data_IF_212689146911
#
_entry.id   IF_212689146911
#
_cell.length_a   1.000
_cell.length_b   1.000
_cell.length_c   1.000
_cell.angle_alpha   90.00
_cell.angle_beta   90.00
_cell.angle_gamma   90.00
#
_symmetry.space_group_name_H-M   'P 1'
#
loop_
_entity.id
_entity.type
_entity.pdbx_description
1 polymer ?
#
# COMPACT_ATOMS: atom_id res chain seq x y z
N UNK A 1 -4.70 -15.82 -9.38
CA UNK A 1 -4.47 -14.29 -10.20
C UNK A 1 -3.95 -13.64 -8.46
N UNK A 2 -2.80 -13.19 -8.61
CA UNK A 2 -1.75 -12.40 -7.73
C UNK A 2 -2.57 -10.20 -7.76
N UNK A 3 -2.69 -10.58 -8.67
CA UNK A 3 -3.58 -9.08 -8.76
C UNK A 3 -4.41 -8.56 -7.54
N UNK A 4 -5.09 -9.42 -7.19
CA UNK A 4 -5.84 -9.49 -5.86
C UNK A 4 -5.03 -9.13 -4.82
N UNK A 5 -3.87 -9.93 -4.63
CA UNK A 5 -2.99 -9.90 -3.42
C UNK A 5 -2.44 -8.61 -3.65
N UNK A 6 -1.90 -8.04 -5.11
CA UNK A 6 -1.83 -6.23 -5.15
C UNK A 6 -2.78 -5.43 -4.60
N UNK A 7 -4.07 -6.03 -4.68
CA UNK A 7 -4.87 -5.08 -4.38
C UNK A 7 -5.12 -4.84 -3.02
N UNK A 8 -5.01 -5.73 -2.20
CA UNK A 8 -5.33 -5.97 -0.67
C UNK A 8 -3.67 -5.14 -0.13
N UNK A 9 -2.63 -5.18 -0.95
CA UNK A 9 -1.62 -4.55 -0.10
C UNK A 9 -1.74 -2.88 -0.86
N UNK A 10 -2.85 -2.41 -1.78
CA UNK A 10 -2.83 -1.29 -2.01
C UNK A 10 -3.89 -0.99 -1.06
N UNK A 11 -5.04 -1.56 -0.78
CA UNK A 11 -6.12 -1.17 0.26
C UNK A 11 -5.24 -1.37 1.98
N UNK A 12 -4.72 -1.91 2.30
CA UNK A 12 -4.07 -2.05 3.08
C UNK A 12 -2.95 -0.58 3.33
N UNK A 13 -2.31 -0.24 2.55
CA UNK A 13 -1.57 1.48 2.43
C UNK A 13 -2.68 2.09 2.97
N UNK A 14 -3.56 2.73 1.74
CA UNK A 14 -4.45 3.68 1.76
C UNK A 14 -5.86 3.69 1.69
N UNK A 15 -6.54 1.94 1.30
CA UNK A 15 -7.84 1.63 1.93
C UNK A 15 -8.16 2.13 3.44
N UNK A 16 -9.39 1.63 3.64
CA UNK A 16 -9.82 1.30 5.13
C UNK A 16 -11.07 0.14 5.13
N UNK A 17 -11.18 -0.67 6.18
CA UNK A 17 -12.74 -1.09 5.99
C UNK A 17 -13.32 -0.37 7.44
N UNK A 18 -14.77 0.03 7.06
CA UNK A 18 -15.01 0.48 8.36
C UNK A 18 -16.51 0.24 8.55
N UNK A 19 -17.24 0.29 9.70
CA UNK A 19 -18.82 0.03 10.28
C UNK A 19 -19.13 1.16 11.14
N UNK A 20 -19.72 1.97 10.10
CA UNK A 20 -20.31 3.87 10.38
C UNK A 20 -21.70 3.57 10.55
N UNK A 21 -21.50 4.51 12.08
CA UNK A 21 -23.48 4.41 12.55
C UNK A 21 -24.08 5.62 11.44
N UNK A 22 -25.60 5.29 11.23
CA UNK A 22 -26.68 5.92 10.11
C UNK A 22 -27.71 5.81 10.96
N UNK A 23 -28.03 6.82 11.87
CA UNK A 23 -28.88 6.56 12.87
C UNK A 23 -28.81 5.50 13.59
N UNK A 24 -29.86 4.75 13.96
CA UNK A 24 -29.61 3.30 14.07
C UNK A 24 -29.56 2.11 13.50
N UNK A 25 -29.14 2.43 12.22
CA UNK A 25 -28.38 1.34 11.36
C UNK A 25 -26.87 1.85 11.18
N UNK A 26 -26.61 0.50 10.61
CA UNK A 26 -24.80 0.17 9.97
C UNK A 26 -24.32 0.67 8.91
N UNK A 27 -23.44 1.04 8.52
CA UNK A 27 -23.19 1.71 7.29
C UNK A 27 -21.82 0.63 7.06
N UNK A 28 -21.63 -0.50 6.42
CA UNK A 28 -20.34 -1.46 6.46
C UNK A 28 -20.08 -0.85 4.86
N UNK A 29 -18.45 0.01 4.75
CA UNK A 29 -17.50 -0.06 3.60
C UNK A 29 -16.31 -0.54 3.92
N UNK A 30 -16.32 -1.13 2.54
CA UNK A 30 -14.74 -0.87 2.00
C UNK A 30 -14.28 0.04 0.88
N UNK A 31 -13.62 1.43 1.53
CA UNK A 31 -13.11 2.18 0.82
C UNK A 31 -11.64 2.78 0.47
N UNK A 32 -11.46 3.26 -0.20
CA UNK A 32 -10.00 3.57 -0.65
C UNK A 32 -10.29 5.54 -1.69
N UNK A 33 -9.18 6.10 -1.02
CA UNK A 33 -9.84 7.84 -1.10
C UNK A 33 -7.88 8.08 -1.49
N UNK A 34 -7.74 8.68 -2.69
CA UNK A 34 -7.15 8.94 -3.20
C UNK A 34 -6.71 10.52 -4.05
N UNK A 35 -5.55 11.20 -4.15
CA UNK A 35 -5.14 12.28 -5.26
C UNK A 35 -6.32 12.12 -6.40
N UNK A 36 -6.56 13.57 -7.45
CA UNK A 36 -7.01 13.26 -8.77
C UNK A 36 -6.17 12.86 -9.38
N UNK A 37 -5.07 12.65 -9.27
CA UNK A 37 -3.46 12.60 -9.97
C UNK A 37 -3.97 10.91 -9.95
N UNK A 38 -4.45 10.24 -9.40
CA UNK A 38 -4.78 8.53 -9.14
C UNK A 38 -5.94 7.93 -9.87
N UNK A 39 -6.69 8.96 -10.00
CA UNK A 39 -8.57 8.88 -11.23
C UNK A 39 -8.32 7.34 -11.97
N UNK A 40 -7.00 7.40 -12.91
CA UNK A 40 -7.01 6.02 -13.88
C UNK A 40 -7.04 4.72 -12.94
N UNK A 41 -6.11 4.83 -11.51
CA UNK A 41 -5.88 3.58 -10.61
C UNK A 41 -7.20 3.38 -10.16
N UNK A 42 -8.61 4.19 -9.49
CA UNK A 42 -9.36 3.86 -8.84
C UNK A 42 -10.20 3.58 -9.80
N UNK A 43 -10.39 3.89 -11.25
CA UNK A 43 -11.20 2.93 -12.28
C UNK A 43 -10.43 1.79 -12.42
N UNK A 44 -9.15 1.65 -12.81
CA UNK A 44 -8.93 -0.04 -12.90
C UNK A 44 -8.79 -0.75 -11.61
N UNK A 45 -9.13 -0.40 -10.33
CA UNK A 45 -9.49 -1.08 -9.22
C UNK A 45 -10.97 -1.74 -9.59
N UNK A 46 -11.93 -0.75 -9.72
CA UNK A 46 -13.23 -0.80 -10.41
C UNK A 46 -13.71 -1.72 -11.16
N UNK A 47 -12.65 -1.64 -12.40
CA UNK A 47 -12.83 -2.99 -13.35
C UNK A 47 -12.07 -4.23 -12.89
N UNK A 48 -11.33 -4.55 -12.13
CA UNK A 48 -10.56 -5.67 -11.31
C UNK A 48 -11.56 -6.07 -10.54
N UNK A 49 -12.39 -5.27 -10.10
CA UNK A 49 -13.15 -6.10 -8.79
C UNK A 49 -14.41 -6.06 -9.10
N UNK A 50 -14.73 -5.14 -10.45
CA UNK A 50 -16.36 -5.45 -11.12
C UNK A 50 -17.57 -4.80 -10.08
N UNK A 51 -17.08 -4.47 -9.43
CA UNK A 51 -17.84 -3.50 -8.02
C UNK A 51 -17.51 -2.32 -7.62
N UNK A 52 -18.80 -1.15 -6.78
CA UNK A 52 -18.15 -0.38 -6.38
C UNK A 52 -18.30 1.01 -7.06
N UNK A 53 -18.72 1.81 -6.46
CA UNK A 53 -18.75 3.37 -6.80
C UNK A 53 -17.66 4.57 -6.55
N UNK A 54 -17.64 5.44 -7.93
CA UNK A 54 -16.76 6.13 -7.87
C UNK A 54 -17.57 7.58 -7.54
N UNK A 55 -16.95 8.17 -6.49
CA UNK A 55 -16.87 9.67 -6.25
C UNK A 55 -15.48 10.53 -6.16
N UNK A 56 -16.05 11.72 -6.67
CA UNK A 56 -15.29 12.78 -6.43
C UNK A 56 -15.56 13.81 -5.25
N UNK A 57 -14.46 14.47 -5.12
CA UNK A 57 -14.03 15.56 -3.34
C UNK A 57 -13.56 16.62 -4.25
N UNK A 58 -13.99 17.38 -3.97
CA UNK A 58 -13.46 18.91 -3.88
C UNK A 58 -13.10 19.33 -2.66
N UNK A 59 -12.11 20.24 -2.09
CA UNK A 59 -11.64 20.63 -0.71
C UNK A 59 -11.01 22.19 -0.89
N UNK A 60 -11.59 23.31 -0.78
CA UNK A 60 -10.22 23.89 -1.70
C UNK A 60 -9.07 23.72 -3.09
N UNK A 61 -8.28 23.64 -2.68
CA UNK A 61 -7.49 23.47 -4.00
C UNK A 61 -7.14 21.86 -4.47
N UNK A 62 -7.77 21.27 -3.10
CA UNK A 62 -7.28 19.59 -3.32
C UNK A 62 -8.51 18.89 -3.83
N UNK A 63 -8.27 17.78 -4.56
CA UNK A 63 -9.04 17.58 -5.30
C UNK A 63 -9.12 15.24 -5.36
N UNK A 64 -9.62 15.29 -4.66
CA UNK A 64 -9.71 13.67 -4.68
C UNK A 64 -10.93 12.53 -5.64
N UNK A 65 -10.56 11.78 -5.63
CA UNK A 65 -11.32 10.49 -5.76
C UNK A 65 -10.93 9.55 -5.05
N UNK A 66 -12.74 8.77 -5.03
CA UNK A 66 -12.64 7.59 -4.03
C UNK A 66 -13.67 6.48 -5.03
N UNK A 67 -13.43 5.17 -4.70
CA UNK A 67 -13.82 4.35 -4.87
C UNK A 67 -14.80 3.76 -3.28
N UNK A 68 -16.06 3.44 -3.14
CA UNK A 68 -16.12 2.88 -2.04
C UNK A 68 -17.07 1.71 -2.21
N UNK A 69 -16.86 0.39 -1.73
CA UNK A 69 -17.63 -0.61 -1.34
C UNK A 69 -18.94 -0.51 -0.60
N UNK A 70 -20.28 -0.60 -0.39
CA UNK A 70 -21.08 -0.67 0.22
C UNK A 70 -22.22 -1.49 0.39
N UNK A 71 -22.15 -1.74 -0.53
CA UNK A 71 -23.03 -3.17 -1.01
C UNK A 71 -22.80 -4.79 -0.20
N UNK A 72 -23.82 -4.86 0.64
CA UNK A 72 -23.64 -5.98 1.31
C UNK A 72 -23.29 -7.17 0.88
N UNK A 73 -23.73 -7.61 -0.44
CA UNK A 73 -23.72 -8.60 -1.27
C UNK A 73 -22.64 -8.64 -1.59
N UNK A 74 -22.13 -7.55 -2.46
CA UNK A 74 -20.87 -7.66 -3.34
C UNK A 74 -19.66 -7.67 -2.04
N UNK A 75 -19.98 -7.09 -0.63
CA UNK A 75 -18.92 -7.25 -0.01
C UNK A 75 -18.55 -9.09 0.55
N UNK A 76 -19.96 -9.36 0.61
CA UNK A 76 -20.10 -10.64 1.20
C UNK A 76 -19.24 -11.96 0.15
N UNK A 77 -19.90 -11.27 -1.21
CA UNK A 77 -19.64 -12.40 -2.31
C UNK A 77 -18.36 -12.09 -2.93
N UNK A 78 -18.07 -10.97 -2.98
CA UNK A 78 -16.26 -10.49 -4.13
C UNK A 78 -15.66 -10.29 -3.03
N UNK A 79 -15.87 -9.15 -2.09
CA UNK A 79 -14.57 -8.84 -1.20
C UNK A 79 -13.92 -9.57 -0.17
N UNK A 80 -15.20 -9.77 0.98
CA UNK A 80 -14.50 -11.43 1.61
C UNK A 80 -13.99 -12.07 1.15
N UNK A 81 -13.86 -12.96 -0.15
CA UNK A 81 -12.96 -13.92 -0.47
C UNK A 81 -11.90 -13.53 -0.81
N UNK A 82 -11.67 -12.46 -1.46
CA UNK A 82 -10.56 -11.88 -1.81
C UNK A 82 -9.47 -11.96 -0.52
N UNK A 83 -9.62 -11.02 0.65
CA UNK A 83 -9.11 -10.73 1.63
C UNK A 83 -9.07 -11.74 2.79
N UNK A 84 -9.98 -13.00 2.20
CA UNK A 84 -9.99 -14.34 3.01
C UNK A 84 -8.42 -15.14 2.41
N UNK A 85 -8.71 -14.81 0.79
CA UNK A 85 -7.39 -15.99 -0.04
C UNK A 85 -5.84 -15.18 0.73
N UNK A 86 -6.21 -13.72 0.09
CA UNK A 86 -4.84 -12.71 0.60
C UNK A 86 -5.07 -12.09 1.37
N UNK A 87 -4.77 -12.70 2.63
CA UNK A 87 -4.77 -11.88 4.32
C UNK A 87 -4.31 -10.33 4.14
N UNK A 88 -4.55 -9.43 4.48
CA UNK A 88 -3.54 -8.37 5.44
C UNK A 88 -2.31 -8.37 6.24
N UNK A 89 -1.43 -8.20 5.90
CA UNK A 89 0.41 -8.09 6.86
C UNK A 89 0.48 -7.60 7.70
N UNK A 90 -0.56 -6.68 8.37
CA UNK A 90 -0.05 -5.90 9.38
C UNK A 90 -1.42 -5.83 10.37
N UNK A 91 -1.20 -5.06 11.21
CA UNK A 91 -2.40 -4.46 12.18
C UNK A 91 -3.63 -4.29 11.84
N UNK A 92 -3.48 -3.84 10.46
CA UNK A 92 -4.97 -3.68 9.74
C UNK A 92 -5.73 -4.96 9.45
N UNK A 93 -5.06 -5.92 9.70
CA UNK A 93 -5.85 -7.11 9.51
C UNK A 93 -7.20 -7.47 10.59
N UNK A 94 -6.63 -6.88 11.80
CA UNK A 94 -7.38 -6.58 13.18
C UNK A 94 -9.05 -6.19 12.78
N UNK A 95 -8.87 -4.67 11.69
CA UNK A 95 -9.95 -4.20 11.07
C UNK A 95 -10.59 -5.27 10.15
N UNK A 96 -9.87 -5.60 9.29
CA UNK A 96 -10.84 -7.03 8.33
C UNK A 96 -11.83 -8.08 9.00
N UNK A 97 -10.77 -8.51 10.24
CA UNK A 97 -11.41 -9.59 10.54
C UNK A 97 -12.67 -9.10 11.68
N UNK A 98 -13.16 -7.94 12.38
CA UNK A 98 -13.96 -6.94 13.05
C UNK A 98 -14.64 -6.52 11.93
N UNK A 99 -14.46 -6.65 10.71
CA UNK A 99 -15.79 -6.12 9.79
C UNK A 99 -16.24 -7.30 9.17
N UNK A 100 -15.41 -8.57 9.13
CA UNK A 100 -15.33 -9.53 8.32
C UNK A 100 -16.90 -10.42 9.38
N UNK A 101 -16.49 -10.33 10.32
CA UNK A 101 -17.20 -11.35 11.50
C UNK A 101 -18.84 -10.43 11.95
N UNK A 102 -18.75 -8.69 12.01
CA UNK A 102 -20.47 -8.34 12.22
C UNK A 102 -21.10 -8.16 11.13
N UNK A 103 -20.66 -8.39 9.69
CA UNK A 103 -21.09 -8.14 8.56
C UNK A 103 -21.65 -9.96 8.24
N UNK A 104 -20.70 -10.62 8.65
CA UNK A 104 -21.07 -12.12 8.13
C UNK A 104 -22.29 -12.67 9.65
N UNK A 105 -22.09 -12.00 10.66
CA UNK A 105 -23.24 -12.03 11.70
C UNK A 105 -24.49 -11.28 11.60
N UNK A 106 -24.53 -10.68 10.61
CA UNK A 106 -25.60 -9.31 9.93
C UNK A 106 -26.25 -8.50 11.32
N UNK A 107 -24.95 -8.06 11.86
CA UNK A 107 -24.75 -7.05 12.60
C UNK A 107 -25.43 -5.84 11.91
N UNK A 108 -26.95 -5.50 12.11
CA UNK A 108 -27.39 -4.24 11.30
C UNK A 108 -28.07 -3.16 12.36
N UNK A 109 -27.58 -3.19 13.81
CA UNK A 109 -28.60 -2.24 14.41
C UNK A 109 -27.35 -1.61 15.15
N UNK A 110 -27.00 -0.23 15.59
CA UNK A 110 -25.93 0.43 16.22
C UNK A 110 -25.49 0.13 17.23
N UNK A 111 -26.67 -0.63 17.93
CA UNK A 111 -26.39 -0.77 19.98
C UNK A 111 -26.00 -2.33 19.87
N UNK A 112 -26.40 -3.04 18.58
CA UNK A 112 -25.39 -4.35 18.75
C UNK A 112 -23.95 -4.45 18.44
N UNK A 113 -23.37 -3.46 17.85
CA UNK A 113 -22.40 -3.80 17.26
C UNK A 113 -21.47 -3.59 18.31
N UNK A 114 -20.30 -4.10 18.80
CA UNK A 114 -19.38 -4.05 19.95
C UNK A 114 -18.19 -3.12 19.55
N UNK A 115 -17.80 -2.55 20.88
CA UNK A 115 -16.44 -1.70 20.97
C UNK A 115 -15.28 -2.06 20.11
N UNK A 116 -14.33 -1.24 19.73
CA UNK A 116 -13.18 -2.09 18.84
C UNK A 116 -12.08 -0.68 18.91
N UNK A 117 -10.81 -1.06 19.76
CA UNK A 117 -9.94 -0.81 18.87
C UNK A 117 -9.02 -1.65 18.53
N UNK A 118 -8.06 -1.51 17.88
CA UNK A 118 -7.03 -1.82 16.68
C UNK A 118 -6.13 -2.70 17.87
N UNK A 119 -5.82 -3.62 18.18
CA UNK A 119 -4.92 -4.28 18.78
C UNK A 119 -3.11 -3.82 18.09
N UNK A 120 -2.30 -3.17 19.03
CA UNK A 120 -1.15 -2.97 18.87
C UNK A 120 -0.11 -4.42 19.00
N UNK A 121 -0.64 -5.09 19.62
CA UNK A 121 0.22 -6.92 18.75
C UNK A 121 0.24 -6.84 17.57
N UNK A 122 1.67 -7.30 17.15
CA UNK A 122 1.81 -7.75 15.79
C UNK A 122 1.02 -9.12 15.67
N UNK A 123 0.07 -9.09 14.69
CA UNK A 123 -0.53 -10.62 14.01
C UNK A 123 0.61 -11.37 13.57
N UNK A 124 1.15 -11.14 12.84
CA UNK A 124 2.23 -11.91 12.51
C UNK A 124 3.37 -11.85 12.73
N UNK A 125 4.81 -12.46 12.11
CA UNK A 125 5.86 -12.10 12.74
C UNK A 125 7.29 -11.41 11.42
N UNK A 126 8.21 -11.16 11.26
CA UNK A 126 9.08 -10.82 10.34
C UNK A 126 9.05 -12.17 9.29
N UNK A 127 9.46 -13.25 9.89
CA UNK A 127 9.50 -14.58 9.00
C UNK A 127 8.03 -14.95 8.10
N UNK A 128 6.78 -14.87 9.02
CA UNK A 128 5.53 -15.43 8.17
C UNK A 128 5.42 -14.44 7.57
N UNK A 129 5.10 -13.23 7.30
CA UNK A 129 5.63 -12.13 6.40
C UNK A 129 6.20 -12.59 4.87
N UNK A 130 7.41 -12.74 5.17
CA UNK A 130 8.41 -12.88 3.99
C UNK A 130 8.37 -14.33 3.00
N UNK A 131 8.09 -15.71 3.96
CA UNK A 131 7.21 -16.99 3.95
C UNK A 131 6.38 -16.96 3.30
N UNK A 132 5.44 -15.60 2.95
CA UNK A 132 3.85 -15.47 2.45
C UNK A 132 4.20 -15.44 1.14
N UNK A 133 3.60 -16.35 0.51
CA UNK A 133 3.43 -16.81 -1.45
C UNK A 133 3.07 -16.19 -2.06
N UNK A 134 1.82 -14.78 -1.56
CA UNK A 134 2.05 -13.99 -2.45
C UNK A 134 2.75 -12.38 -1.97
N UNK A 135 3.42 -12.66 -1.08
CA UNK A 135 4.19 -11.31 -0.67
C UNK A 135 4.62 -10.33 -1.27
N UNK A 136 5.29 -11.43 -2.51
CA UNK A 136 5.84 -10.20 -3.90
C UNK A 136 5.21 -9.30 -4.12
N UNK A 137 3.81 -10.20 -4.52
CA UNK A 137 2.64 -9.19 -5.25
C UNK A 137 1.90 -8.40 -4.25
N UNK A 138 1.32 -8.31 -2.99
CA UNK A 138 1.04 -7.61 -2.28
C UNK A 138 2.18 -6.61 -2.03
N UNK A 139 3.30 -6.76 -1.57
CA UNK A 139 4.40 -5.79 -2.05
C UNK A 139 4.38 -4.69 -2.74
N UNK A 140 4.11 -5.03 -4.10
CA UNK A 140 4.18 -3.93 -5.22
C UNK A 140 3.13 -3.24 -4.52
N UNK A 141 2.17 -3.35 -4.33
CA UNK A 141 0.50 -3.00 -4.13
C UNK A 141 0.81 -2.29 -2.94
N UNK A 142 1.53 -2.55 -1.50
CA UNK A 142 1.56 -1.86 -1.05
C UNK A 142 2.68 -0.75 -0.98
N UNK A 143 3.34 -0.82 -2.01
CA UNK A 143 4.40 0.54 -2.30
C UNK A 143 3.62 1.12 -3.34
N UNK A 144 2.89 0.74 -3.97
CA UNK A 144 2.14 1.68 -4.76
C UNK A 144 1.35 2.58 -4.06
N UNK A 145 1.04 2.25 -2.68
CA UNK A 145 0.41 3.42 -1.80
C UNK A 145 1.33 4.06 -1.25
N UNK A 146 2.58 3.36 0.16
CA UNK A 146 3.05 3.96 0.83
C UNK A 146 4.85 4.04 0.52
N UNK A 147 4.66 3.57 -1.11
CA UNK A 147 6.44 3.43 -1.48
C UNK A 147 6.57 5.30 -2.31
N UNK A 148 8.21 5.28 -1.96
CA UNK A 148 8.37 6.61 -2.44
C UNK A 148 9.47 6.42 -3.25
N UNK A 149 9.92 7.28 -4.73
CA UNK A 149 10.92 7.34 -5.31
C UNK A 149 10.93 8.62 -5.46
N UNK A 150 12.16 9.24 -5.39
CA UNK A 150 13.20 10.64 -5.19
C UNK A 150 14.00 10.78 -5.86
N UNK A 151 14.53 11.55 -6.58
CA UNK A 151 15.30 12.40 -6.35
C UNK A 151 16.06 13.41 -6.12
N UNK A 152 17.13 13.76 -5.82
CA UNK A 152 16.97 15.61 -4.96
C UNK A 152 18.62 15.92 -5.20
N UNK A 153 18.98 17.19 -4.76
CA UNK A 153 20.77 17.34 -4.61
C UNK A 153 20.77 17.00 -3.05
N UNK A 154 22.08 16.98 -2.71
CA UNK A 154 22.56 16.80 -1.30
C UNK A 154 22.69 18.28 -0.62
N UNK A 155 23.02 19.14 -1.47
CA UNK A 155 23.43 20.21 -1.08
C UNK A 155 22.50 21.45 -2.17
N UNK A 156 22.10 22.34 -1.52
CA UNK A 156 21.66 23.62 -2.83
C UNK A 156 22.07 24.16 -3.76
N UNK A 157 23.93 23.96 -3.45
CA UNK A 157 24.80 24.71 -4.35
C UNK A 157 25.83 23.77 -5.13
N UNK A 158 25.07 22.03 -4.67
CA UNK A 158 26.14 21.26 -6.07
C UNK A 158 24.98 20.84 -6.69
N UNK A 159 25.20 19.71 -8.08
CA UNK A 159 24.84 19.38 -8.57
C UNK A 159 24.44 18.04 -8.24
N UNK A 160 25.47 17.44 -7.27
CA UNK A 160 25.08 16.07 -6.45
C UNK A 160 23.89 15.29 -6.24
N UNK A 161 23.31 14.65 -7.05
CA UNK A 161 22.00 14.12 -6.77
C UNK A 161 22.15 12.83 -6.60
N UNK A 162 21.36 12.47 -5.39
CA UNK A 162 20.80 11.69 -4.47
C UNK A 162 19.50 11.06 -4.81
N UNK A 163 19.40 9.23 -5.10
CA UNK A 163 18.14 9.20 -5.05
C UNK A 163 17.70 8.35 -3.98
N UNK A 164 16.49 8.42 -3.79
CA UNK A 164 16.13 7.52 -2.46
C UNK A 164 14.90 6.46 -2.91
N UNK A 165 14.88 5.53 -2.63
CA UNK A 165 13.81 4.87 -2.17
C UNK A 165 13.26 4.73 -0.96
N UNK A 166 12.35 5.31 -0.31
CA UNK A 166 11.15 5.05 0.92
C UNK A 166 10.35 4.59 1.20
N UNK A 167 9.83 3.98 2.57
CA UNK A 167 8.26 3.69 2.55
C UNK A 167 8.40 3.64 4.91
N UNK A 168 6.74 3.73 4.64
CA UNK A 168 6.78 3.99 6.01
C UNK A 168 5.07 2.93 6.38
N UNK A 169 5.06 3.02 7.64
CA UNK A 169 3.94 2.36 8.11
C UNK A 169 4.24 3.12 9.80
N UNK A 170 3.13 3.58 10.21
CA UNK A 170 2.32 3.37 11.53
C UNK A 170 2.17 2.74 12.48
N UNK A 171 2.80 2.53 13.40
CA UNK A 171 2.86 1.12 14.28
C UNK A 171 3.28 -0.22 13.34
N UNK A 172 3.83 -0.05 12.28
CA UNK A 172 4.48 -0.53 11.53
C UNK A 172 5.93 -1.64 11.46
N UNK A 173 6.32 -1.90 12.68
CA UNK A 173 7.86 -1.89 13.15
C UNK A 173 8.52 -3.56 12.30
N UNK A 174 7.10 -4.45 12.76
CA UNK A 174 7.82 -6.09 12.31
C UNK A 174 7.26 -6.13 10.29
N UNK A 175 6.24 -4.91 10.29
CA UNK A 175 6.14 -4.48 8.48
C UNK A 175 7.42 -4.38 7.47
N UNK A 176 7.70 -3.08 8.45
CA UNK A 176 9.15 -2.41 7.81
C UNK A 176 10.23 -3.00 7.68
N UNK A 177 10.41 -3.78 8.58
CA UNK A 177 11.41 -5.02 9.33
C UNK A 177 11.74 -6.21 8.44
N UNK A 178 10.32 -6.58 8.01
CA UNK A 178 10.20 -7.96 7.16
C UNK A 178 10.57 -7.11 5.79
N UNK A 179 10.13 -5.71 4.96
CA UNK A 179 10.33 -5.26 3.83
C UNK A 179 11.73 -4.90 3.64
N UNK A 180 11.96 -4.95 4.96
CA UNK A 180 14.35 -4.80 5.22
C UNK A 180 14.52 -5.65 4.61
N UNK A 181 14.23 -6.62 5.27
CA UNK A 181 14.90 -7.86 5.06
C UNK A 181 14.74 -8.78 3.85
N UNK A 182 13.59 -8.60 3.30
CA UNK A 182 13.33 -9.18 1.76
C UNK A 182 13.80 -8.19 1.19
N UNK A 183 13.99 -7.07 0.91
CA UNK A 183 14.91 -6.46 -0.08
C UNK A 183 16.47 -6.59 0.07
N UNK A 184 16.64 -7.05 1.43
CA UNK A 184 18.30 -7.22 1.91
C UNK A 184 18.58 -5.59 2.08
N UNK A 185 17.90 -5.05 2.88
CA UNK A 185 18.69 -3.26 3.03
C UNK A 185 19.51 -3.65 4.30
N UNK A 186 20.53 -2.82 4.72
CA UNK A 186 21.07 -2.73 5.96
C UNK A 186 20.93 -1.17 6.57
N UNK A 187 19.81 -0.20 6.03
CA UNK A 187 19.77 0.78 6.64
C UNK A 187 18.91 0.65 7.66
N UNK A 188 19.66 1.47 9.36
CA UNK A 188 18.90 1.43 10.40
C UNK A 188 17.35 2.03 10.04
N UNK A 189 16.05 1.26 10.22
CA UNK A 189 15.09 1.80 9.79
C UNK A 189 14.69 3.08 11.65
N UNK A 190 14.37 3.77 10.96
CA UNK A 190 13.91 5.12 12.05
C UNK A 190 12.37 5.22 12.31
N UNK A 191 12.37 4.94 14.03
CA UNK A 191 11.18 5.36 14.48
C UNK A 191 11.20 6.66 14.81
N UNK A 192 10.14 7.28 14.18
CA UNK A 192 9.36 8.98 14.84
C UNK A 192 8.86 9.01 15.78
N UNK A 193 8.61 10.08 16.08
CA UNK A 193 7.57 10.58 17.96
C UNK A 193 6.55 10.06 17.42
N UNK A 194 5.84 9.50 16.67
CA UNK A 194 4.30 9.36 16.08
C UNK A 194 4.81 7.62 16.00
N UNK A 195 5.59 7.07 16.38
CA UNK A 195 5.27 5.58 16.49
C UNK A 195 5.43 4.86 15.01
N UNK A 196 6.10 5.90 14.20
CA UNK A 196 5.86 5.68 12.37
C UNK A 196 7.19 5.06 12.10
N UNK A 197 7.65 3.70 11.87
CA UNK A 197 8.61 3.10 11.24
C UNK A 197 8.53 3.62 9.50
N UNK A 198 9.97 4.53 9.81
CA UNK A 198 10.70 4.44 8.17
C UNK A 198 11.81 4.40 8.04
N UNK A 199 11.65 3.55 7.02
CA UNK A 199 12.78 2.95 6.00
C UNK A 199 12.82 3.50 4.69
N UNK A 200 14.20 4.14 4.68
CA UNK A 200 14.59 4.57 3.58
C UNK A 200 16.40 4.49 3.24
N UNK A 201 16.53 3.77 1.69
CA UNK A 201 17.61 3.62 1.03
C UNK A 201 18.14 4.52 0.51
N UNK A 202 19.29 4.87 0.13
CA UNK A 202 20.35 5.95 -1.32
C UNK A 202 21.14 5.18 -1.63
N UNK A 203 22.04 3.86 -1.00
CA UNK A 203 22.95 3.28 -1.59
C UNK A 203 22.77 2.63 -2.90
N UNK A 204 23.73 2.62 -4.02
CA UNK A 204 23.98 2.14 -5.06
C UNK A 204 23.43 0.26 -5.23
N UNK A 205 23.60 -0.44 -4.05
CA UNK A 205 23.18 -1.83 -3.75
C UNK A 205 21.05 -1.96 -3.70
N UNK A 206 21.19 -1.01 -2.92
CA UNK A 206 19.91 -1.14 -1.80
C UNK A 206 18.99 -0.61 -3.06
N UNK A 207 19.07 0.41 -4.02
CA UNK A 207 18.64 0.95 -5.57
C UNK A 207 18.94 -0.19 -6.29
N UNK A 208 19.71 -0.61 -6.25
CA UNK A 208 19.76 -1.97 -7.32
C UNK A 208 18.80 -2.89 -7.19
N UNK A 209 18.70 -3.45 -5.50
CA UNK A 209 17.62 -4.39 -4.92
C UNK A 209 16.10 -3.56 -5.42
N UNK A 210 15.88 -2.72 -5.75
CA UNK A 210 14.64 -1.94 -5.50
C UNK A 210 14.44 -2.05 -6.78
N UNK A 211 15.02 -1.91 -7.90
CA UNK A 211 14.69 -2.30 -9.11
C UNK A 211 15.10 -3.64 -9.59
N UNK A 212 15.88 -4.61 -9.32
CA UNK A 212 15.45 -5.75 -9.37
C UNK A 212 14.44 -6.45 -9.10
N UNK A 213 13.71 -5.75 -7.83
CA UNK A 213 12.28 -5.86 -7.14
C UNK A 213 11.20 -5.62 -8.32
N UNK A 214 11.13 -4.33 -8.67
CA UNK A 214 9.91 -3.72 -8.94
C UNK A 214 10.06 -4.37 -10.36
N UNK A 215 10.91 -4.85 -11.26
CA UNK A 215 11.27 -5.72 -12.41
C UNK A 215 10.75 -7.36 -12.50
N UNK A 216 11.38 -7.89 -11.25
CA UNK A 216 11.27 -8.93 -11.14
C UNK A 216 9.77 -9.39 -10.34
N UNK A 217 9.23 -8.71 -9.87
CA UNK A 217 7.69 -8.87 -9.16
C UNK A 217 6.57 -9.35 -10.44
N UNK A 218 5.65 -10.53 -10.20
CA UNK A 218 4.78 -10.84 -10.37
C UNK A 218 3.92 -10.23 -11.12
N UNK A 219 3.65 -9.39 -10.39
CA UNK A 219 2.62 -7.76 -10.80
C UNK A 219 3.33 -6.32 -10.87
N UNK A 220 2.95 -5.39 -11.53
CA UNK A 220 3.14 -4.32 -12.24
C UNK A 220 2.41 -3.11 -11.21
N UNK A 221 3.21 -1.98 -10.62
CA UNK A 221 2.55 -0.78 -10.46
C UNK A 221 1.20 -0.19 -11.38
N UNK A 222 0.30 0.77 -11.26
CA UNK A 222 -1.02 1.09 -12.06
C UNK A 222 -1.25 2.20 -12.26
N UNK A 223 -0.78 2.80 -11.07
CA UNK A 223 -1.20 4.30 -11.21
C UNK A 223 -0.21 5.22 -11.04
N UNK A 224 -0.20 6.27 -10.35
CA UNK A 224 1.01 7.43 -10.66
C UNK A 224 1.86 7.00 -10.02
N UNK A 225 1.95 6.05 -8.70
CA UNK A 225 3.60 5.06 -8.54
C UNK A 225 4.24 4.58 -9.92
N UNK A 226 3.71 4.19 -10.64
CA UNK A 226 4.35 3.58 -11.71
C UNK A 226 5.14 4.91 -12.81
N UNK A 227 4.40 6.17 -12.66
CA UNK A 227 4.82 6.99 -13.39
C UNK A 227 5.96 7.62 -12.57
N UNK A 228 5.77 7.76 -11.13
CA UNK A 228 7.06 8.35 -10.45
C UNK A 228 8.09 7.50 -10.60
N UNK A 229 7.97 5.97 -10.60
CA UNK A 229 9.14 4.88 -10.73
C UNK A 229 9.75 5.05 -12.01
N UNK A 230 8.98 5.32 -13.61
CA UNK A 230 9.64 5.31 -14.77
C UNK A 230 10.31 6.38 -14.63
N UNK A 231 9.86 7.68 -14.15
CA UNK A 231 10.69 9.18 -13.85
C UNK A 231 12.16 9.23 -13.17
N UNK A 232 11.35 8.58 -12.24
CA UNK A 232 12.95 7.97 -11.24
C UNK A 232 13.90 7.03 -11.77
N UNK A 233 13.49 5.90 -12.45
CA UNK A 233 14.59 5.36 -13.82
C UNK A 233 14.90 6.06 -14.60
N UNK A 234 14.93 7.28 -15.19
CA UNK A 234 15.08 7.90 -16.28
C UNK A 234 15.93 8.91 -15.93
N UNK A 235 15.79 9.61 -14.51
CA UNK A 235 17.14 10.38 -13.36
C UNK A 235 18.06 9.39 -13.44
N UNK A 236 17.85 8.00 -12.38
CA UNK A 236 18.67 6.81 -12.44
C UNK A 236 20.10 6.78 -13.70
N UNK A 237 19.50 6.80 -14.67
CA UNK A 237 20.18 6.69 -15.95
C UNK A 237 20.81 7.86 -16.10
N UNK A 238 21.04 9.35 -15.85
CA UNK A 238 21.88 10.25 -15.51
C UNK A 238 23.01 10.37 -14.84
N UNK A 239 23.19 9.55 -13.55
CA UNK A 239 23.78 9.92 -12.25
C UNK A 239 24.81 8.76 -12.22
N UNK A 240 26.02 8.71 -12.54
CA UNK A 240 26.73 7.91 -13.08
C UNK A 240 27.12 6.85 -11.79
N UNK A 241 27.22 7.34 -10.70
CA UNK A 241 27.34 6.27 -9.68
C UNK A 241 26.45 5.34 -9.83
N UNK A 242 25.30 5.26 -10.29
CA UNK A 242 23.77 4.29 -10.21
C UNK A 242 23.95 3.79 -11.53
N UNK A 243 24.03 4.54 -12.85
CA UNK A 243 23.58 4.03 -14.02
C UNK A 243 25.01 2.94 -14.52
N UNK A 244 26.29 3.65 -13.54
CA UNK A 244 27.57 2.39 -14.33
C UNK A 244 27.69 0.86 -13.31
N UNK A 245 26.89 1.01 -12.71
CA UNK A 245 26.13 -0.44 -11.76
C UNK A 245 25.29 -1.08 -11.41
N UNK A 246 24.11 -0.61 -12.37
CA UNK A 246 22.74 -0.85 -12.11
C UNK A 246 22.35 -1.02 -13.66
N UNK A 247 21.83 -2.16 -14.49
CA UNK A 247 21.29 -2.57 -15.72
C UNK A 247 19.70 -1.73 -15.42
N UNK A 248 19.70 -0.79 -15.65
CA UNK A 248 18.32 -0.27 -15.69
C UNK A 248 17.59 -0.12 -16.27
N UNK A 249 16.22 -0.95 -16.51
CA UNK A 249 15.17 -1.29 -17.36
C UNK A 249 15.24 -0.02 -18.46
N UNK A 250 14.83 -0.63 -19.94
CA UNK A 250 14.10 0.11 -20.71
C UNK A 250 12.76 0.68 -21.03
N UNK A 251 12.11 -0.78 -20.76
CA UNK A 251 10.87 -1.28 -20.80
C UNK A 251 10.11 -1.87 -19.19
N UNK A 252 9.02 -1.51 -18.68
CA UNK A 252 8.23 -1.59 -17.09
C UNK A 252 6.79 -1.49 -17.74
#
# INVERSE_FOLDING_TARGET
DLTYAYLVGLFEGDGYFSITKKGKYLTYELGIELSIKDVQLIYKIKDILGVGKVSFRKRNEIEMVSLRIRDKNHLKNFILPIFDKYPMLSNKQYDYLRFKDALLSNIIYSDDLPEYARSNESINSVDSIINTSYFSAWLVGFIEAEGCFSTYKLNKDDDYLIASFDIAQKDGDILISAIHKYLSFTTKIYLDKTNCSRLKVTGVRSVKNVVKFIQGAPVKLLGNKKLQYLLWIKQLRKISRYSEKIQLPSNY
#
